data_IF_403358521658
#
_entry.id   IF_403358521658
#
_cell.length_a   1.000
_cell.length_b   1.000
_cell.length_c   1.000
_cell.angle_alpha   90.00
_cell.angle_beta   90.00
_cell.angle_gamma   90.00
#
_symmetry.space_group_name_H-M   'P 1'
#
loop_
_entity.id
_entity.type
_entity.pdbx_description
1 polymer ?
#
# COMPACT_ATOMS: atom_id res chain seq x y z
N UNK A 1 -7.96 -5.59 0.44
CA UNK A 1 -8.66 -5.31 -1.12
C UNK A 1 -8.02 -4.56 -1.47
N UNK A 2 -7.51 -4.28 -2.90
CA UNK A 2 -7.45 -2.98 -3.42
C UNK A 2 -8.34 -1.86 -3.69
N UNK A 3 -7.95 -0.84 -3.21
CA UNK A 3 -9.50 0.25 -2.93
C UNK A 3 -9.04 0.71 -4.79
N UNK A 4 -8.02 1.50 -5.19
CA UNK A 4 -7.90 2.45 -5.83
C UNK A 4 -6.41 1.71 -6.43
N UNK A 5 -6.07 2.14 -7.88
CA UNK A 5 -4.90 1.88 -8.46
C UNK A 5 -4.43 3.35 -9.18
N UNK A 6 -3.62 3.83 -9.26
CA UNK A 6 -2.55 4.80 -9.73
C UNK A 6 -2.63 4.62 -10.77
N UNK A 7 -1.66 5.71 -11.64
CA UNK A 7 -1.49 5.83 -13.35
C UNK A 7 -0.24 5.02 -13.56
N UNK A 8 -0.44 3.78 -14.20
CA UNK A 8 0.41 3.05 -14.60
C UNK A 8 1.39 4.10 -15.33
N UNK A 9 3.20 3.77 -14.56
CA UNK A 9 4.46 4.44 -15.00
C UNK A 9 5.21 3.71 -15.73
N UNK A 10 5.73 4.20 -16.94
CA UNK A 10 6.88 2.99 -17.48
C UNK A 10 8.34 3.65 -17.70
N UNK A 11 8.98 3.64 -17.28
CA UNK A 11 10.83 4.14 -17.39
C UNK A 11 11.19 3.07 -17.78
N UNK A 12 11.86 3.62 -18.99
CA UNK A 12 12.79 2.62 -20.04
C UNK A 12 11.65 0.69 -19.91
N UNK A 13 12.29 -0.33 -19.40
CA UNK A 13 11.49 -1.67 -18.92
C UNK A 13 10.76 -1.96 -17.99
N UNK A 14 11.19 -0.61 -16.75
CA UNK A 14 10.32 -0.72 -15.47
C UNK A 14 9.17 -0.30 -15.71
N UNK A 15 7.91 -1.06 -15.56
CA UNK A 15 6.30 -0.62 -15.04
C UNK A 15 6.20 -0.63 -13.85
N UNK A 16 5.55 0.67 -13.24
CA UNK A 16 5.06 0.33 -12.15
C UNK A 16 4.19 1.24 -11.80
N UNK A 17 3.41 0.98 -10.43
CA UNK A 17 1.81 1.84 -10.33
C UNK A 17 1.61 1.30 -8.91
N UNK A 18 1.44 2.95 -7.92
CA UNK A 18 1.02 2.70 -6.94
C UNK A 18 -0.48 2.31 -6.91
N UNK A 19 -0.96 1.72 -5.96
CA UNK A 19 -2.32 1.48 -5.61
C UNK A 19 -2.43 1.76 -4.28
N UNK A 20 -4.00 1.80 -3.45
CA UNK A 20 -4.68 1.74 -2.08
C UNK A 20 -4.95 0.15 -1.85
N UNK A 21 -4.46 -0.05 -0.99
CA UNK A 21 -5.07 -1.42 -0.30
C UNK A 21 -5.22 -1.52 1.29
N UNK A 22 -6.54 -2.10 1.60
CA UNK A 22 -6.72 -2.22 2.99
C UNK A 22 -7.62 -3.23 3.14
N UNK A 23 -7.43 -3.41 4.44
CA UNK A 23 -8.29 -4.75 5.77
C UNK A 23 -9.16 -3.66 6.68
N UNK A 24 -9.51 -4.85 7.27
CA UNK A 24 -10.69 -4.57 8.50
C UNK A 24 -9.86 -3.34 9.79
N UNK A 25 -7.98 -3.52 9.48
CA UNK A 25 -7.59 -2.74 10.76
C UNK A 25 -6.63 -1.40 10.35
N UNK A 26 -6.36 -1.28 8.43
CA UNK A 26 -5.78 -0.33 8.11
C UNK A 26 -5.94 -0.03 6.75
N UNK A 27 -5.49 1.28 5.98
CA UNK A 27 -5.12 1.16 3.98
C UNK A 27 -3.35 1.36 4.71
N UNK A 28 -3.14 0.47 3.51
CA UNK A 28 -1.12 1.58 3.26
C UNK A 28 -1.19 1.54 1.50
N UNK A 29 -0.10 2.10 1.04
CA UNK A 29 0.33 1.96 -0.35
C UNK A 29 0.47 0.85 -0.74
N UNK A 30 0.39 0.47 -1.60
CA UNK A 30 0.88 -0.91 -2.21
C UNK A 30 2.02 -0.68 -3.51
N UNK A 31 2.91 -0.93 -4.10
CA UNK A 31 3.91 -0.59 -4.82
C UNK A 31 3.87 -1.99 -6.05
N UNK A 32 2.71 -2.02 -6.89
CA UNK A 32 2.73 -2.97 -7.89
C UNK A 32 3.87 -2.65 -8.92
N UNK A 33 4.50 -4.14 -9.51
CA UNK A 33 5.86 -3.90 -10.23
C UNK A 33 5.11 -4.82 -11.58
N UNK A 34 5.92 -4.59 -12.92
CA UNK A 34 5.74 -5.34 -14.33
C UNK A 34 4.02 -5.65 -14.46
N UNK A 35 4.41 -6.83 -14.43
CA UNK A 35 3.13 -7.63 -14.84
C UNK A 35 1.86 -7.64 -13.81
N UNK A 36 2.27 -7.15 -12.79
CA UNK A 36 1.39 -6.91 -11.87
C UNK A 36 0.43 -5.81 -11.88
N UNK A 37 1.21 -4.27 -12.35
CA UNK A 37 0.45 -3.37 -12.81
C UNK A 37 -0.83 -3.79 -13.75
N UNK A 38 -1.15 -5.15 -14.69
CA UNK A 38 -2.44 -4.93 -15.38
C UNK A 38 -3.01 -5.92 -14.86
N UNK A 39 -2.23 -6.66 -13.63
CA UNK A 39 -3.25 -8.31 -13.37
C UNK A 39 -4.18 -8.07 -11.91
N UNK A 40 -4.31 -6.64 -11.74
CA UNK A 40 -5.29 -6.43 -10.72
C UNK A 40 -6.03 -5.16 -11.05
N UNK A 41 -6.92 -4.95 -10.51
CA UNK A 41 -7.97 -4.03 -10.70
C UNK A 41 -8.66 -3.75 -9.02
N UNK A 42 -9.48 -2.39 -8.46
CA UNK A 42 -9.72 -1.64 -7.96
C UNK A 42 -10.79 -2.99 -7.47
N UNK A 43 -11.59 -3.24 -6.11
CA UNK A 43 -12.25 -4.30 -5.39
C UNK A 43 -11.10 -5.95 -5.70
N UNK A 44 -10.29 -6.17 -6.18
CA UNK A 44 -9.52 -7.68 -5.71
C UNK A 44 -9.29 -7.52 -4.64
N UNK A 45 -9.44 -9.08 -4.22
CA UNK A 45 -8.98 -9.35 -2.89
C UNK A 45 -8.07 -10.03 -3.20
N UNK A 46 -6.58 -8.96 -3.41
CA UNK A 46 -5.25 -9.86 -2.98
C UNK A 46 -4.55 -10.40 -1.68
N UNK A 47 -3.75 -11.56 -1.88
CA UNK A 47 -2.84 -11.92 -0.82
C UNK A 47 -1.33 -11.96 -0.99
N UNK A 48 -1.00 -11.17 -0.33
CA UNK A 48 0.48 -10.86 -0.28
C UNK A 48 1.20 -11.49 0.40
N UNK A 49 2.35 -12.42 -0.08
CA UNK A 49 3.24 -13.10 1.12
C UNK A 49 4.32 -13.01 0.69
N UNK A 50 5.29 -12.80 1.68
CA UNK A 50 6.85 -12.40 1.66
C UNK A 50 6.91 -10.94 1.30
N UNK A 51 5.83 -10.11 1.74
CA UNK A 51 5.26 -8.59 1.75
C UNK A 51 6.82 -8.19 2.40
N UNK A 52 7.01 -7.00 2.03
CA UNK A 52 8.43 -6.10 2.82
C UNK A 52 7.57 -4.66 2.61
N UNK A 53 7.86 -4.09 4.00
CA UNK A 53 7.73 -2.00 3.59
C UNK A 53 8.52 -1.79 3.52
N UNK A 54 8.98 -1.06 2.27
CA UNK A 54 9.93 0.01 2.12
C UNK A 54 9.95 1.46 1.97
N UNK A 55 10.75 2.16 2.46
CA UNK A 55 10.72 3.52 1.89
C UNK A 55 11.44 4.49 0.97
N UNK A 56 10.11 5.30 0.46
CA UNK A 56 10.55 5.70 -1.02
C UNK A 56 10.49 7.29 -0.91
N UNK A 57 11.34 8.26 -1.10
CA UNK A 57 11.35 9.27 -0.48
C UNK A 57 10.29 9.98 0.28
N UNK A 58 10.62 9.58 1.83
CA UNK A 58 9.44 9.79 2.72
C UNK A 58 8.62 8.53 2.55
N UNK A 59 7.87 8.11 1.63
CA UNK A 59 6.24 7.51 1.28
C UNK A 59 7.15 5.98 2.00
N UNK A 60 6.21 5.69 3.33
CA UNK A 60 6.12 4.21 3.75
C UNK A 60 5.00 3.46 2.75
N UNK A 61 5.66 2.17 1.91
CA UNK A 61 5.08 1.88 1.10
C UNK A 61 5.22 -0.18 1.38
N UNK A 62 4.04 -0.83 0.96
CA UNK A 62 4.19 -1.94 0.90
C UNK A 62 4.68 -2.75 -0.44
N UNK A 63 5.25 -3.84 -0.70
CA UNK A 63 5.70 -4.35 -1.93
C UNK A 63 5.89 -6.11 -1.89
N UNK A 64 5.82 -6.23 -3.24
CA UNK A 64 6.52 -8.03 -2.83
C UNK A 64 8.10 -7.74 -3.01
N UNK A 65 8.57 -8.47 -1.68
CA UNK A 65 9.94 -8.79 -1.47
C UNK A 65 10.55 -9.59 -2.85
N UNK A 66 11.77 -9.92 -3.15
CA UNK A 66 12.22 -10.51 -3.74
C UNK A 66 12.07 -11.66 -3.88
N UNK A 67 11.73 -12.63 -3.08
CA UNK A 67 10.54 -13.94 -2.45
C UNK A 67 9.62 -13.66 -2.64
N UNK A 68 8.64 -12.71 -2.80
CA UNK A 68 7.19 -12.08 -2.84
C UNK A 68 6.25 -12.45 -4.06
N UNK A 69 5.19 -13.12 -3.60
CA UNK A 69 4.20 -13.39 -4.40
C UNK A 69 2.43 -12.43 -3.94
N UNK A 70 2.22 -12.08 -5.08
CA UNK A 70 0.97 -11.54 -4.99
C UNK A 70 -0.33 -12.33 -6.21
N UNK A 71 -1.22 -12.41 -5.42
CA UNK A 71 -2.10 -13.37 -6.08
C UNK A 71 -3.41 -12.82 -5.55
N UNK A 72 -4.46 -12.58 -6.76
CA UNK A 72 -5.80 -13.02 -6.76
C UNK A 72 -6.78 -13.68 -5.55
N UNK A 73 -7.17 -13.69 -4.82
CA UNK A 73 -7.98 -14.93 -3.85
C UNK A 73 -9.36 -14.67 -4.04
N UNK A 74 -9.80 -13.28 -4.63
CA UNK A 74 -11.24 -13.58 -4.26
C UNK A 74 -11.42 -11.30 -4.39
N UNK A 75 -13.25 -11.09 -4.89
CA UNK A 75 -13.01 -9.94 -4.72
C UNK A 75 -14.46 -9.63 -3.98
N UNK A 76 -14.66 -8.19 -4.09
CA UNK A 76 -15.53 -7.41 -3.38
C UNK A 76 -16.20 -7.52 -1.78
N UNK A 77 -16.41 -8.73 -1.54
CA UNK A 77 -16.55 -9.29 -0.05
C UNK A 77 -15.65 -9.59 0.90
N UNK A 78 -15.01 -8.27 0.76
CA UNK A 78 -14.09 -8.23 2.30
C UNK A 78 -14.21 -6.69 3.02
N UNK A 79 -14.40 -6.60 4.30
CA UNK A 79 -14.12 -5.40 5.21
C UNK A 79 -13.06 -5.10 5.08
N UNK A 80 -13.30 -3.51 5.18
CA UNK A 80 -12.09 -2.58 5.25
C UNK A 80 -12.21 -1.34 5.52
N UNK A 81 -11.20 -0.72 5.87
CA UNK A 81 -11.06 0.85 6.74
C UNK A 81 -10.27 1.75 5.64
N UNK A 82 -10.09 2.89 5.74
CA UNK A 82 -9.54 3.61 4.83
C UNK A 82 -8.65 4.32 5.43
N UNK A 83 -8.86 4.38 6.81
CA UNK A 83 -7.86 5.15 8.44
C UNK A 83 -8.06 3.93 9.48
N UNK A 84 -6.57 4.21 9.88
CA UNK A 84 -5.65 5.47 9.36
C UNK A 84 -4.92 4.33 8.15
N UNK A 85 -4.35 5.44 7.45
CA UNK A 85 -3.32 4.82 6.71
C UNK A 85 -2.25 4.74 6.90
N UNK A 86 -1.53 3.84 6.92
CA UNK A 86 -0.47 3.12 7.33
C UNK A 86 1.52 4.29 6.54
N UNK A 87 0.85 4.09 5.77
CA UNK A 87 1.54 5.62 4.50
C UNK A 87 1.50 6.82 4.68
N UNK A 88 0.51 7.06 5.33
CA UNK A 88 0.73 8.56 6.14
C UNK A 88 0.85 9.17 7.59
N UNK A 89 1.61 7.72 8.29
CA UNK A 89 2.01 7.98 9.20
C UNK A 89 3.19 8.24 9.22
N UNK A 90 3.82 9.29 10.10
CA UNK A 90 5.39 9.26 10.34
C UNK A 90 5.63 7.97 11.41
N UNK A 91 6.43 7.76 10.99
CA UNK A 91 7.30 6.81 11.82
C UNK A 91 8.74 7.13 12.32
N UNK A 92 8.70 7.09 13.82
CA UNK A 92 10.52 7.61 14.39
C UNK A 92 10.95 6.20 15.14
N UNK A 93 12.17 6.31 14.93
CA UNK A 93 13.10 5.17 15.73
C UNK A 93 12.83 5.49 17.09
N UNK A 94 12.62 4.31 17.96
CA UNK A 94 12.14 4.29 19.27
C UNK A 94 13.76 4.68 19.92
N UNK A 95 14.16 5.72 20.22
CA UNK A 95 14.95 6.28 21.40
C UNK A 95 15.54 5.34 22.06
N UNK A 96 14.47 4.17 22.48
CA UNK A 96 15.32 3.04 23.52
C UNK A 96 15.54 1.72 22.83
N UNK A 97 14.81 1.50 21.14
CA UNK A 97 15.18 0.64 20.74
C UNK A 97 15.12 0.76 19.16
N UNK A 98 16.14 1.07 18.81
CA UNK A 98 16.36 1.21 17.23
C UNK A 98 15.90 0.35 16.02
N UNK A 99 15.47 -1.05 16.57
CA UNK A 99 14.57 -1.88 15.88
C UNK A 99 13.27 -1.45 15.78
N UNK A 100 12.83 -0.41 17.11
CA UNK A 100 11.37 -0.25 17.05
C UNK A 100 11.01 1.18 16.60
N UNK A 101 10.10 1.32 15.55
CA UNK A 101 9.31 2.52 15.44
C UNK A 101 8.25 2.57 16.10
N UNK A 102 8.14 4.12 16.54
CA UNK A 102 6.77 4.74 17.42
C UNK A 102 5.93 5.44 15.93
N UNK A 103 4.86 5.19 16.36
CA UNK A 103 3.88 5.45 15.68
C UNK A 103 3.56 6.94 15.92
N UNK A 104 3.63 8.36 15.28
CA UNK A 104 4.11 9.03 15.56
C UNK A 104 2.68 10.25 14.91
N UNK A 105 2.97 11.27 14.68
CA UNK A 105 1.69 12.46 13.60
C UNK A 105 0.72 11.56 12.65
N UNK A 106 -0.10 12.24 12.89
CA UNK A 106 -0.98 11.29 11.33
C UNK A 106 -0.75 12.83 10.73
N UNK A 107 -0.05 12.38 9.15
CA UNK A 107 -0.11 13.28 8.31
C UNK A 107 -1.92 13.52 7.66
N UNK A 108 -1.99 12.51 7.33
CA UNK A 108 -3.58 12.64 6.78
C UNK A 108 -4.30 11.37 7.47
N UNK A 109 -6.03 11.42 7.76
CA UNK A 109 -6.42 9.89 7.64
C UNK A 109 -6.71 9.55 6.51
N UNK A 110 -6.96 9.96 5.53
CA UNK A 110 -6.70 9.32 4.50
C UNK A 110 -5.86 9.08 3.30
N UNK A 111 -6.04 8.71 2.13
CA UNK A 111 -4.48 8.92 1.43
C UNK A 111 -4.81 9.66 0.28
N UNK A 112 -3.66 10.92 0.40
CA UNK A 112 -3.59 12.24 -0.07
C UNK A 112 -3.51 12.15 -1.52
N UNK A 113 -3.24 10.56 -2.10
CA UNK A 113 -2.83 10.34 -3.51
C UNK A 113 -4.55 9.81 -4.29
N UNK A 114 -4.96 8.96 -2.97
CA UNK A 114 -6.34 8.44 -3.47
C UNK A 114 -7.19 9.02 -2.14
N UNK A 115 -7.99 9.93 -2.49
CA UNK A 115 -8.88 10.81 -1.94
C UNK A 115 -10.21 9.84 -1.97
N UNK A 116 -10.80 9.90 -0.78
CA UNK A 116 -12.12 8.87 -0.93
C UNK A 116 -13.08 10.01 -1.98
N UNK A 117 -14.09 9.11 -2.58
CA UNK A 117 -15.15 10.01 -3.83
C UNK A 117 -15.78 10.80 -2.75
N UNK A 118 -15.73 12.45 -3.04
CA UNK A 118 -16.58 13.14 -2.60
C UNK A 118 -18.12 12.55 -2.68
N UNK A 119 -18.89 12.82 -1.57
CA UNK A 119 -20.25 12.21 -1.50
C UNK A 119 -21.45 12.85 -2.27
#
# INVERSE_FOLDING_TARGET
>A
MLLDQGKIMVEGQRKTSLALVADETAAVHFQLWGIECDAFQPGDIIRLTNGIFSYNRDNLGLRAGKRGKIEKVGEFTMVFVETPNMSEICWSPDSNNSKKFLQGAVISPYSSIFPPPMP
#
